data_IF_180494539626
#
_entry.id   IF_180494539626
#
_cell.length_a   1.000
_cell.length_b   1.000
_cell.length_c   1.000
_cell.angle_alpha   90.00
_cell.angle_beta   90.00
_cell.angle_gamma   90.00
#
_symmetry.space_group_name_H-M   'P 1'
#
loop_
_entity.id
_entity.type
_entity.pdbx_description
1 polymer ?
#
# COMPACT_ATOMS: atom_id res chain seq x y z
N UNK A 1 -15.69 22.22 60.67
CA UNK A 1 -14.60 20.80 60.37
C UNK A 1 -15.24 19.81 59.38
N UNK A 2 -15.32 20.32 58.21
CA UNK A 2 -15.40 19.30 56.95
C UNK A 2 -14.47 20.24 55.86
N UNK A 3 -13.66 19.85 55.24
CA UNK A 3 -12.82 20.41 54.14
C UNK A 3 -13.16 19.20 53.21
N UNK A 4 -13.49 19.42 52.33
CA UNK A 4 -13.90 18.78 50.90
C UNK A 4 -11.98 18.56 50.05
N UNK A 5 -12.02 17.27 50.74
CA UNK A 5 -10.71 16.61 49.56
C UNK A 5 -11.14 16.67 48.16
N UNK A 6 -10.31 17.46 47.02
CA UNK A 6 -10.87 17.19 45.98
C UNK A 6 -9.66 16.24 45.02
N UNK A 7 -10.03 15.19 45.36
CA UNK A 7 -9.04 13.72 44.87
C UNK A 7 -8.59 14.22 43.43
N UNK A 8 -7.69 15.58 42.90
CA UNK A 8 -6.68 15.68 42.15
C UNK A 8 -6.15 13.80 41.24
N UNK A 9 -7.08 12.98 40.36
CA UNK A 9 -6.63 12.05 40.02
C UNK A 9 -4.93 12.57 39.05
N UNK A 10 -3.87 12.43 39.99
CA UNK A 10 -2.80 12.31 38.87
C UNK A 10 -2.59 11.47 38.31
N UNK A 11 -2.93 11.35 37.00
CA UNK A 11 -2.67 10.44 35.84
C UNK A 11 -0.99 10.68 35.61
N UNK A 12 -0.16 9.65 36.39
CA UNK A 12 1.21 9.67 36.61
C UNK A 12 0.89 8.62 34.98
N UNK A 13 1.79 9.75 34.00
CA UNK A 13 2.75 8.78 32.91
C UNK A 13 2.45 7.48 33.33
N UNK A 14 2.05 6.49 32.76
CA UNK A 14 2.32 4.83 33.08
C UNK A 14 3.61 4.82 31.95
N UNK A 15 4.92 4.48 31.83
CA UNK A 15 5.64 4.03 31.08
C UNK A 15 5.70 2.70 30.89
N UNK A 16 4.89 2.82 30.04
CA UNK A 16 4.45 1.34 29.11
C UNK A 16 5.88 0.63 28.74
N UNK A 17 6.27 -0.17 28.40
CA UNK A 17 7.29 -1.17 27.84
C UNK A 17 7.04 -0.71 26.56
N UNK A 18 8.18 -0.49 25.79
CA UNK A 18 8.66 -0.39 24.22
C UNK A 18 7.99 -1.22 23.32
N UNK A 19 6.81 -0.65 22.63
CA UNK A 19 6.20 -1.75 21.92
C UNK A 19 6.87 -2.32 20.39
N UNK A 20 7.70 -0.70 20.09
CA UNK A 20 8.52 -1.10 18.85
C UNK A 20 9.53 -0.11 18.83
N UNK A 21 10.68 -0.82 18.86
CA UNK A 21 11.79 -0.11 17.70
C UNK A 21 13.00 -0.36 16.79
N UNK A 22 13.66 0.51 16.19
CA UNK A 22 14.58 0.12 15.26
C UNK A 22 15.95 0.13 15.56
N UNK A 23 16.91 -0.44 15.80
CA UNK A 23 18.02 -0.75 15.88
C UNK A 23 19.05 0.07 15.68
N UNK A 24 18.35 0.29 14.15
CA UNK A 24 19.57 1.22 13.50
C UNK A 24 18.38 2.12 12.34
N UNK A 25 18.50 3.24 11.76
CA UNK A 25 18.02 3.77 10.56
C UNK A 25 17.87 3.40 9.48
N UNK A 26 16.93 2.72 8.95
CA UNK A 26 17.01 2.16 7.81
C UNK A 26 17.89 2.46 6.38
N UNK A 27 18.75 1.64 5.74
CA UNK A 27 19.08 1.99 5.05
C UNK A 27 18.48 3.18 3.46
N UNK A 28 19.64 4.05 3.62
CA UNK A 28 19.31 5.51 2.93
C UNK A 28 18.86 6.20 3.52
N UNK A 29 18.11 6.32 4.59
CA UNK A 29 17.10 7.74 5.33
C UNK A 29 18.53 8.38 6.39
N UNK A 30 18.10 9.43 6.39
CA UNK A 30 18.98 10.31 7.46
C UNK A 30 18.22 11.18 8.19
N UNK A 31 18.54 11.38 9.09
CA UNK A 31 18.11 12.38 10.30
C UNK A 31 18.36 13.91 9.12
N UNK A 32 16.99 14.85 9.46
CA UNK A 32 17.28 15.94 9.38
C UNK A 32 18.05 16.65 10.66
N UNK A 33 18.72 17.84 10.15
CA UNK A 33 18.93 18.82 11.68
C UNK A 33 17.91 19.90 12.03
N UNK A 34 17.48 19.95 13.14
CA UNK A 34 15.92 20.96 13.22
C UNK A 34 15.27 19.85 14.40
N UNK A 35 14.91 20.38 15.57
CA UNK A 35 13.61 19.53 15.90
C UNK A 35 11.94 20.14 15.15
N UNK A 36 11.56 19.12 15.66
CA UNK A 36 9.89 19.42 15.17
C UNK A 36 9.15 20.15 15.64
N UNK A 37 8.48 21.17 15.77
CA UNK A 37 7.27 22.01 16.76
C UNK A 37 6.03 21.11 16.84
N UNK A 38 6.59 21.12 18.47
CA UNK A 38 6.09 20.02 19.14
C UNK A 38 4.19 20.83 19.00
N UNK A 39 3.71 22.02 18.45
CA UNK A 39 2.37 22.08 17.55
C UNK A 39 2.00 21.75 16.80
N UNK A 40 3.30 21.18 15.69
CA UNK A 40 2.57 21.01 14.59
C UNK A 40 1.72 19.80 14.40
N UNK A 41 -0.12 19.97 13.39
CA UNK A 41 -0.87 18.63 13.62
C UNK A 41 -0.12 17.26 13.06
N UNK A 42 -0.66 16.10 13.32
CA UNK A 42 -0.59 14.79 12.33
C UNK A 42 -1.79 14.20 12.97
N UNK A 43 -2.08 13.00 11.55
CA UNK A 43 -3.04 12.28 11.83
C UNK A 43 -2.07 11.40 12.33
N UNK A 44 -2.71 10.08 12.80
CA UNK A 44 -2.20 8.95 13.13
C UNK A 44 -3.52 8.07 13.36
N UNK A 45 -2.98 6.61 13.14
CA UNK A 45 -4.08 6.02 13.76
C UNK A 45 -3.54 4.63 14.59
N UNK A 46 -4.13 3.92 15.14
CA UNK A 46 -4.22 2.73 15.96
C UNK A 46 -4.93 1.16 15.10
N UNK A 47 -3.54 0.40 14.88
CA UNK A 47 -3.98 -0.91 14.21
C UNK A 47 -4.28 -1.50 15.51
N UNK A 48 -5.47 -1.88 15.50
CA UNK A 48 -5.97 -3.12 17.04
C UNK A 48 -5.96 -4.32 16.53
N UNK A 49 -5.28 -4.77 17.96
CA UNK A 49 -4.74 -6.76 17.56
C UNK A 49 -5.78 -7.43 17.10
N UNK A 50 -5.87 -8.14 15.58
CA UNK A 50 -6.53 -9.20 15.12
C UNK A 50 -6.88 -9.88 16.74
N UNK A 51 -8.26 -10.99 16.43
CA UNK A 51 -8.25 -12.12 17.82
C UNK A 51 -8.25 -12.97 16.58
N UNK A 52 -8.35 -14.42 17.35
CA UNK A 52 -8.31 -15.91 16.91
C UNK A 52 -7.01 -16.18 15.40
N UNK A 53 -5.54 -14.87 15.21
CA UNK A 53 -5.17 -14.71 14.40
C UNK A 53 -4.13 -15.93 13.97
N UNK A 54 -3.95 -16.94 15.44
CA UNK A 54 -3.24 -17.91 15.36
C UNK A 54 -4.00 -18.73 14.51
N UNK A 55 -5.39 -18.83 14.26
CA UNK A 55 -6.05 -19.47 13.40
C UNK A 55 -6.14 -19.56 11.83
N UNK A 56 -5.26 -17.92 11.27
CA UNK A 56 -5.57 -17.66 10.24
C UNK A 56 -4.77 -18.50 9.10
N UNK A 57 -3.67 -18.94 9.08
CA UNK A 57 -2.94 -20.09 8.38
C UNK A 57 -4.04 -21.07 8.21
N UNK A 58 -4.60 -21.52 9.41
CA UNK A 58 -5.03 -23.33 9.16
C UNK A 58 -6.49 -22.63 8.38
N UNK A 59 -7.51 -21.90 8.63
CA UNK A 59 -8.44 -21.35 7.77
C UNK A 59 -7.64 -21.15 6.26
N UNK A 60 -7.05 -20.39 5.96
CA UNK A 60 -6.22 -20.07 4.43
C UNK A 60 -5.81 -21.21 4.07
N UNK A 61 -5.23 -21.90 4.59
CA UNK A 61 -4.69 -23.65 3.78
C UNK A 61 -6.30 -24.62 3.64
N UNK A 62 -7.17 -24.51 4.74
CA UNK A 62 -8.00 -25.08 4.42
C UNK A 62 -8.86 -24.71 3.34
N UNK A 63 -9.19 -23.36 2.88
CA UNK A 63 -9.75 -22.98 1.71
C UNK A 63 -9.38 -23.16 0.08
N UNK A 64 -7.70 -23.07 0.45
CA UNK A 64 -7.21 -22.56 -0.58
C UNK A 64 -6.13 -24.14 -0.89
N UNK A 65 -6.04 -24.84 -0.13
CA UNK A 65 -5.16 -26.38 -0.78
C UNK A 65 -5.75 -26.81 -1.44
N UNK A 66 -5.50 -27.38 -2.76
CA UNK A 66 -6.21 -28.38 -3.22
C UNK A 66 -6.38 -29.63 -2.85
N UNK A 67 -7.57 -30.41 -2.77
CA UNK A 67 -7.98 -31.58 -2.10
C UNK A 67 -8.38 -31.88 -0.76
N UNK A 68 -8.53 -30.35 -0.08
CA UNK A 68 -8.47 -30.18 1.55
C UNK A 68 -10.30 -30.25 1.08
N UNK A 69 -11.31 -30.67 2.21
CA UNK A 69 -12.56 -30.38 1.74
C UNK A 69 -13.53 -29.26 1.96
N UNK A 70 -12.59 -28.05 2.07
CA UNK A 70 -12.66 -26.83 2.34
C UNK A 70 -12.37 -25.95 0.95
N UNK A 71 -11.63 -26.52 0.20
CA UNK A 71 -11.15 -26.06 -1.40
C UNK A 71 -12.19 -25.35 -1.79
N UNK A 72 -11.85 -23.96 -2.34
CA UNK A 72 -13.06 -23.04 -2.99
C UNK A 72 -13.69 -22.48 -1.93
N UNK A 73 -14.21 -23.25 -0.84
CA UNK A 73 -15.15 -22.41 -0.17
C UNK A 73 -14.65 -21.20 0.59
N UNK A 74 -14.22 -20.43 0.24
CA UNK A 74 -14.10 -19.21 0.73
C UNK A 74 -15.21 -18.19 1.86
N UNK A 75 -14.71 -17.76 2.65
CA UNK A 75 -16.03 -16.79 3.47
C UNK A 75 -16.24 -15.92 3.13
N UNK A 76 -17.58 -15.18 3.71
CA UNK A 76 -17.64 -13.49 2.84
C UNK A 76 -16.57 -12.57 4.60
N UNK A 77 -16.82 -11.16 3.41
CA UNK A 77 -16.17 -10.13 4.62
C UNK A 77 -17.21 -10.33 6.19
N UNK A 78 -18.36 -10.96 6.58
CA UNK A 78 -19.07 -10.39 7.70
C UNK A 78 -18.84 -11.83 8.62
N UNK A 79 -18.14 -13.44 7.89
CA UNK A 79 -17.49 -14.32 8.60
C UNK A 79 -16.14 -13.75 9.14
N UNK A 80 -15.52 -13.21 8.02
CA UNK A 80 -14.17 -12.77 8.47
C UNK A 80 -14.37 -11.82 9.53
N UNK A 81 -14.80 -11.09 9.99
CA UNK A 81 -14.85 -9.78 10.37
C UNK A 81 -15.37 -10.41 12.01
N UNK A 82 -16.28 -11.95 11.86
CA UNK A 82 -16.59 -12.16 13.49
C UNK A 82 -15.34 -13.04 13.90
N UNK A 83 -14.46 -13.88 13.05
CA UNK A 83 -13.38 -14.75 13.43
C UNK A 83 -12.61 -13.76 13.82
N UNK A 84 -11.66 -12.42 13.08
CA UNK A 84 -10.68 -12.15 13.36
C UNK A 84 -10.69 -10.55 13.69
N UNK A 85 -11.94 -9.45 13.55
CA UNK A 85 -11.99 -8.64 13.95
C UNK A 85 -11.52 -7.83 15.66
N UNK A 86 -10.96 -7.08 15.75
CA UNK A 86 -10.20 -6.74 17.25
C UNK A 86 -11.60 -6.01 18.17
N UNK A 87 -11.61 -7.69 19.14
CA UNK A 87 -13.11 -7.19 20.08
C UNK A 87 -13.03 -5.89 20.63
N UNK A 88 -14.81 -5.08 20.81
CA UNK A 88 -15.17 -3.90 21.27
C UNK A 88 -14.28 -3.52 22.34
N UNK A 89 -14.05 -4.67 23.10
CA UNK A 89 -13.47 -3.99 24.68
C UNK A 89 -12.01 -3.08 23.94
N UNK A 90 -11.04 -4.18 23.10
CA UNK A 90 -10.27 -3.01 22.42
C UNK A 90 -10.04 -1.54 21.97
N UNK A 91 -11.32 -1.68 21.28
CA UNK A 91 -11.83 -0.38 20.38
C UNK A 91 -11.99 0.75 21.35
N UNK A 92 -12.81 0.24 22.84
CA UNK A 92 -13.33 1.23 23.83
C UNK A 92 -11.78 1.89 24.88
N UNK A 93 -10.79 0.63 25.14
CA UNK A 93 -9.88 1.35 25.90
C UNK A 93 -9.00 2.13 25.20
N UNK A 94 -9.03 1.53 23.50
CA UNK A 94 -7.61 2.27 22.79
C UNK A 94 -8.60 4.06 22.48
N UNK A 95 -9.95 3.65 22.29
CA UNK A 95 -10.29 5.41 22.37
C UNK A 95 -10.37 5.93 23.43
N UNK A 96 -10.55 5.46 24.69
CA UNK A 96 -10.65 6.01 26.03
C UNK A 96 -9.13 6.71 26.36
N UNK A 97 -7.59 5.81 25.42
CA UNK A 97 -6.34 5.94 26.26
C UNK A 97 -5.91 7.24 24.81
N UNK A 98 -6.38 7.47 23.93
CA UNK A 98 -6.50 8.16 23.09
C UNK A 98 -7.45 9.59 23.52
N UNK A 99 -8.31 9.93 24.14
CA UNK A 99 -9.46 10.72 24.50
C UNK A 99 -8.51 11.47 25.82
N UNK A 100 -8.06 10.45 27.12
CA UNK A 100 -6.94 11.15 27.79
C UNK A 100 -5.60 11.72 27.43
N UNK A 101 -5.58 11.58 26.61
CA UNK A 101 -4.06 11.65 26.05
C UNK A 101 -4.69 13.55 25.43
N UNK A 102 -5.73 13.65 25.02
CA UNK A 102 -6.03 14.66 24.53
C UNK A 102 -5.50 14.77 22.56
N UNK A 103 -5.85 13.56 22.55
CA UNK A 103 -6.61 13.45 21.03
C UNK A 103 -7.86 13.96 20.99
N UNK A 104 -8.38 14.55 19.31
CA UNK A 104 -9.31 15.19 19.14
C UNK A 104 -9.78 14.12 17.52
N UNK A 105 -10.35 14.47 16.73
CA UNK A 105 -11.22 13.63 15.47
C UNK A 105 -11.07 12.09 15.72
N UNK A 106 -10.94 11.21 16.42
CA UNK A 106 -11.21 10.16 16.97
C UNK A 106 -12.25 9.34 16.28
N UNK A 107 -11.84 8.70 15.44
CA UNK A 107 -12.84 7.37 14.79
C UNK A 107 -12.16 6.30 14.95
N UNK A 108 -13.53 5.22 14.62
CA UNK A 108 -12.67 3.52 14.45
C UNK A 108 -13.70 3.16 13.63
N UNK A 109 -12.98 2.69 12.79
CA UNK A 109 -13.71 1.11 11.72
C UNK A 109 -14.05 0.01 12.11
N UNK A 110 -13.50 -0.35 13.14
CA UNK A 110 -13.54 -1.84 14.20
C UNK A 110 -11.71 -2.31 13.95
N UNK A 111 -11.01 -1.92 12.89
CA UNK A 111 -9.88 -2.48 12.82
C UNK A 111 -8.92 -1.69 13.10
N UNK A 112 -9.31 -0.45 12.99
CA UNK A 112 -8.44 1.02 13.36
C UNK A 112 -9.34 2.12 13.78
N UNK A 113 -7.98 2.90 15.06
CA UNK A 113 -8.59 4.08 15.39
C UNK A 113 -8.11 5.09 15.14
N UNK A 114 -8.43 6.03 14.13
CA UNK A 114 -8.25 7.02 13.55
C UNK A 114 -7.75 8.60 14.22
N UNK A 115 -7.26 9.32 14.19
CA UNK A 115 -7.08 10.12 15.27
C UNK A 115 -6.41 11.69 14.51
N UNK A 116 -6.18 12.63 15.41
CA UNK A 116 -5.26 13.99 15.33
C UNK A 116 -4.73 14.68 16.13
N UNK A 117 -3.57 14.85 16.16
CA UNK A 117 -2.84 15.26 17.71
C UNK A 117 -1.55 16.18 17.11
N UNK A 118 -1.11 16.85 18.01
CA UNK A 118 0.08 17.32 17.74
C UNK A 118 1.17 16.38 18.19
N UNK A 119 2.08 16.57 17.36
CA UNK A 119 3.78 16.11 17.55
C UNK A 119 3.77 16.14 19.22
N UNK A 120 3.93 17.28 19.99
CA UNK A 120 4.37 17.25 21.39
C UNK A 120 3.70 16.13 22.46
N UNK A 121 2.02 16.31 21.93
CA UNK A 121 0.95 14.86 22.35
C UNK A 121 1.37 13.86 21.70
N UNK A 122 2.05 13.69 21.27
CA UNK A 122 2.39 12.50 19.93
C UNK A 122 3.43 12.00 20.92
N UNK A 123 4.34 12.98 20.85
CA UNK A 123 5.84 12.04 21.87
C UNK A 123 5.42 12.03 23.44
N UNK A 124 4.59 12.78 23.90
CA UNK A 124 3.97 11.91 25.59
C UNK A 124 3.59 11.15 25.45
N UNK A 125 2.50 10.56 24.84
CA UNK A 125 1.54 9.71 25.10
C UNK A 125 2.58 8.48 24.08
N UNK A 126 3.46 8.27 23.70
CA UNK A 126 3.91 7.08 23.03
C UNK A 126 5.22 7.05 23.45
N UNK A 127 5.51 8.10 24.77
CA UNK A 127 7.42 8.14 25.23
C UNK A 127 7.80 8.14 23.89
N UNK A 128 8.28 8.89 23.03
CA UNK A 128 9.05 8.65 22.04
C UNK A 128 9.22 10.49 21.32
N UNK A 129 10.06 10.38 20.49
CA UNK A 129 10.71 11.92 19.59
C UNK A 129 10.65 11.49 18.16
N UNK A 130 9.53 12.37 17.98
CA UNK A 130 9.44 12.49 16.50
C UNK A 130 10.33 13.20 15.69
N UNK A 131 10.86 12.93 14.54
CA UNK A 131 11.97 13.96 13.70
C UNK A 131 11.39 13.78 12.42
N UNK A 132 11.75 14.81 11.58
CA UNK A 132 12.24 14.50 10.50
C UNK A 132 13.29 14.15 9.88
N UNK A 133 13.09 13.07 8.65
CA UNK A 133 14.13 12.21 7.95
C UNK A 133 13.71 12.13 6.58
N UNK A 134 14.71 12.10 5.63
CA UNK A 134 14.79 12.19 4.52
C UNK A 134 15.83 11.27 3.66
N UNK A 135 15.50 10.51 2.49
CA UNK A 135 16.14 9.82 1.88
C UNK A 135 16.92 10.16 0.75
N UNK A 136 16.71 11.99 0.50
CA UNK A 136 17.09 12.34 -0.54
C UNK A 136 15.56 12.74 -1.70
N UNK A 137 14.76 11.36 -2.09
CA UNK A 137 13.64 11.45 -2.54
C UNK A 137 12.36 12.38 -1.84
N UNK A 138 12.51 11.91 -0.45
CA UNK A 138 10.86 12.35 0.08
C UNK A 138 11.74 12.94 1.55
N UNK A 139 10.99 13.60 2.69
CA UNK A 139 10.72 14.24 3.76
C UNK A 139 9.28 13.18 4.48
N UNK A 140 9.88 12.78 5.86
CA UNK A 140 9.03 12.41 6.80
C UNK A 140 9.09 12.34 7.99
N UNK A 141 8.05 12.66 8.91
CA UNK A 141 7.59 12.70 9.88
C UNK A 141 7.69 11.73 10.54
N UNK A 142 8.43 10.84 11.25
CA UNK A 142 9.21 9.61 11.75
C UNK A 142 9.72 9.58 13.32
N UNK A 143 10.06 8.12 13.58
CA UNK A 143 10.63 7.87 15.10
C UNK A 143 11.24 6.50 15.15
N UNK A 144 12.50 6.44 15.55
CA UNK A 144 12.97 5.12 15.97
C UNK A 144 12.14 4.29 16.75
N UNK A 145 11.66 4.72 17.27
CA UNK A 145 10.75 3.67 18.63
C UNK A 145 10.12 4.87 19.48
N UNK A 146 8.75 3.54 19.92
CA UNK A 146 7.56 4.12 20.49
C UNK A 146 7.06 3.06 21.77
N UNK A 147 6.51 3.98 22.57
CA UNK A 147 5.90 2.83 23.89
C UNK A 147 4.70 3.27 24.13
N UNK A 148 3.88 2.09 24.42
CA UNK A 148 2.18 2.09 24.69
C UNK A 148 1.90 1.91 25.91
N UNK A 149 0.59 2.24 26.73
CA UNK A 149 0.57 1.86 28.33
C UNK A 149 0.29 0.03 28.27
N UNK A 150 1.05 -0.77 29.14
CA UNK A 150 0.99 -1.96 29.04
C UNK A 150 0.14 -2.73 28.97
N UNK A 151 -1.30 -2.34 29.68
CA UNK A 151 -2.88 -2.56 29.30
C UNK A 151 -2.99 -2.38 28.06
N UNK A 152 -2.93 -2.13 26.97
CA UNK A 152 -2.86 -2.18 25.75
C UNK A 152 -2.18 -2.65 25.12
N UNK A 153 -1.27 -3.24 25.23
CA UNK A 153 0.01 -3.82 24.77
C UNK A 153 -0.87 -5.37 23.73
N UNK A 154 -1.27 -5.79 24.14
CA UNK A 154 -2.20 -6.97 23.60
C UNK A 154 -3.52 -6.78 23.10
N UNK A 155 -3.82 -5.38 22.63
CA UNK A 155 -5.01 -4.55 22.53
C UNK A 155 -4.38 -3.89 20.68
N UNK A 156 -3.13 -3.60 20.68
CA UNK A 156 -2.81 -2.45 20.03
C UNK A 156 -1.60 -3.73 19.03
N UNK A 157 -1.96 -3.86 17.89
CA UNK A 157 -0.52 -4.50 16.62
C UNK A 157 0.52 -3.09 16.50
N UNK A 158 -0.16 -2.15 16.00
CA UNK A 158 0.86 -0.89 15.51
C UNK A 158 0.17 0.28 15.62
N UNK A 159 0.52 1.20 15.88
CA UNK A 159 0.52 3.00 15.78
C UNK A 159 1.60 3.08 14.62
N UNK A 160 0.77 3.94 13.65
CA UNK A 160 1.49 4.60 12.80
C UNK A 160 0.68 5.98 12.32
N UNK A 161 1.30 7.01 11.39
CA UNK A 161 3.13 6.68 11.12
C UNK A 161 3.72 6.83 12.59
N UNK A 162 5.02 5.90 12.36
CA UNK A 162 6.03 5.61 14.15
C UNK A 162 7.36 5.18 13.23
N UNK A 163 7.70 3.87 13.14
CA UNK A 163 8.69 3.11 12.99
C UNK A 163 8.83 3.01 11.14
N UNK A 164 7.58 2.93 10.58
CA UNK A 164 7.92 2.44 9.47
C UNK A 164 8.57 3.75 8.51
N UNK A 165 9.04 3.89 7.81
CA UNK A 165 10.08 4.76 7.40
C UNK A 165 9.24 4.66 5.91
N UNK A 166 9.33 3.27 5.00
CA UNK A 166 8.47 3.49 4.17
C UNK A 166 9.84 3.60 2.66
N UNK A 167 9.95 2.85 1.61
CA UNK A 167 10.66 3.63 0.30
C UNK A 167 9.94 2.70 -0.63
N UNK A 168 8.22 2.77 -0.86
CA UNK A 168 8.30 2.02 -2.00
C UNK A 168 7.94 2.67 -3.24
N UNK A 169 8.36 1.60 -4.23
CA UNK A 169 9.47 1.80 -5.50
C UNK A 169 8.40 0.42 -6.28
N UNK A 170 8.40 1.00 -7.60
CA UNK A 170 8.26 0.25 -8.69
C UNK A 170 9.05 -1.05 -8.93
N UNK A 171 8.69 -2.30 -9.02
CA UNK A 171 9.44 -3.39 -9.27
C UNK A 171 10.39 -3.10 -10.71
N UNK A 172 11.43 -2.09 -11.05
CA UNK A 172 11.50 -2.29 -12.15
C UNK A 172 13.27 -2.99 -12.29
N UNK A 173 13.30 -3.35 -13.10
CA UNK A 173 14.33 -4.42 -13.16
C UNK A 173 15.91 -3.80 -13.08
N UNK A 174 16.22 -4.79 -12.21
CA UNK A 174 17.92 -4.24 -11.32
C UNK A 174 18.60 -4.29 -12.99
N UNK A 175 19.38 -2.95 -12.86
CA UNK A 175 20.32 -2.81 -13.77
C UNK A 175 21.05 -3.55 -13.37
N UNK A 176 21.92 -4.63 -14.61
CA UNK A 176 22.58 -5.50 -14.94
C UNK A 176 23.86 -4.81 -14.40
N UNK A 177 24.82 -5.51 -13.30
CA UNK A 177 25.77 -4.58 -13.09
C UNK A 177 26.92 -4.19 -14.51
N UNK A 178 27.35 -3.22 -14.38
CA UNK A 178 27.61 -2.33 -15.40
C UNK A 178 29.70 -2.91 -15.37
N UNK A 179 29.68 -4.35 -15.34
CA UNK A 179 30.92 -4.67 -16.14
C UNK A 179 31.12 -4.76 -17.32
N UNK A 180 32.00 -4.14 -17.50
CA UNK A 180 32.10 -4.02 -19.42
C UNK A 180 33.00 -4.78 -19.79
N UNK A 181 32.68 -6.46 -18.77
CA UNK A 181 32.93 -7.68 -19.48
C UNK A 181 32.37 -7.77 -21.13
N UNK A 182 33.29 -7.75 -21.97
CA UNK A 182 32.30 -8.09 -23.08
C UNK A 182 31.43 -9.39 -22.86
N UNK A 183 30.06 -9.32 -23.10
CA UNK A 183 29.39 -10.38 -22.86
C UNK A 183 29.43 -10.80 -24.55
N UNK A 184 30.22 -12.13 -24.23
CA UNK A 184 30.54 -13.23 -25.13
C UNK A 184 28.94 -13.30 -25.58
N UNK A 185 28.86 -12.41 -26.89
CA UNK A 185 27.45 -12.65 -27.65
C UNK A 185 26.82 -13.60 -27.30
N UNK A 186 25.74 -13.94 -26.31
CA UNK A 186 24.69 -15.28 -25.81
C UNK A 186 24.48 -15.08 -26.99
N UNK A 187 24.21 -16.56 -27.79
CA UNK A 187 23.85 -16.47 -29.54
C UNK A 187 22.32 -16.15 -28.81
N UNK A 188 21.64 -14.97 -29.96
CA UNK A 188 20.66 -14.35 -29.98
C UNK A 188 19.31 -15.24 -29.80
N UNK A 189 18.95 -15.85 -28.16
CA UNK A 189 17.54 -16.65 -28.58
C UNK A 189 17.24 -15.71 -29.03
N UNK A 190 17.01 -16.50 -31.12
CA UNK A 190 15.96 -16.17 -31.79
C UNK A 190 14.91 -16.01 -31.24
N UNK A 191 14.06 -14.74 -30.29
CA UNK A 191 12.87 -14.68 -30.18
C UNK A 191 12.04 -15.04 -31.75
N UNK A 192 11.25 -15.40 -32.42
CA UNK A 192 10.42 -15.83 -33.19
C UNK A 192 10.37 -13.92 -33.94
N UNK A 193 10.09 -14.06 -34.89
CA UNK A 193 10.16 -12.69 -35.64
C UNK A 193 8.85 -12.14 -35.48
N UNK A 194 7.96 -12.87 -34.99
CA UNK A 194 6.41 -12.21 -34.39
C UNK A 194 6.72 -11.91 -32.46
N UNK A 195 8.07 -11.56 -32.07
CA UNK A 195 8.36 -11.04 -30.52
C UNK A 195 8.27 -9.84 -30.98
N UNK A 196 8.99 -9.14 -32.11
CA UNK A 196 9.19 -7.88 -32.23
C UNK A 196 8.69 -7.08 -33.36
N UNK A 197 7.92 -5.98 -33.12
CA UNK A 197 7.68 -4.72 -33.68
C UNK A 197 8.50 -3.56 -34.02
N UNK A 198 9.06 -3.51 -34.48
CA UNK A 198 9.69 -2.34 -34.61
C UNK A 198 8.78 -0.61 -35.78
N UNK A 199 8.74 0.07 -34.37
CA UNK A 199 8.04 1.49 -34.67
C UNK A 199 8.95 2.52 -35.20
N UNK A 200 8.15 3.70 -35.92
CA UNK A 200 9.08 4.84 -36.07
C UNK A 200 8.63 5.82 -35.28
N UNK A 201 9.80 6.39 -34.01
CA UNK A 201 9.76 7.10 -32.79
C UNK A 201 10.34 8.27 -33.04
N UNK A 202 9.57 9.32 -33.22
CA UNK A 202 9.60 10.82 -33.28
C UNK A 202 10.71 11.25 -31.90
N UNK A 203 11.94 11.33 -32.52
CA UNK A 203 12.86 12.15 -31.41
C UNK A 203 13.01 13.72 -31.42
N UNK A 204 12.61 14.43 -32.56
CA UNK A 204 12.25 15.69 -32.44
C UNK A 204 10.98 16.04 -33.64
N UNK A 205 10.79 17.38 -33.44
CA UNK A 205 9.87 17.35 -34.40
C UNK A 205 9.93 17.42 -36.25
N UNK A 206 11.14 17.18 -36.58
CA UNK A 206 11.61 17.01 -37.95
C UNK A 206 12.12 15.53 -37.98
N UNK A 207 12.61 14.91 -37.02
CA UNK A 207 13.42 13.28 -36.87
C UNK A 207 12.40 12.27 -36.38
N UNK A 208 12.61 11.11 -37.02
CA UNK A 208 12.01 9.55 -36.55
C UNK A 208 13.06 8.20 -36.53
N UNK A 209 13.20 7.83 -35.59
CA UNK A 209 14.55 6.67 -35.70
C UNK A 209 13.38 5.43 -35.27
N UNK A 210 13.88 4.18 -35.85
CA UNK A 210 13.70 2.96 -35.79
C UNK A 210 13.80 2.51 -34.38
N UNK A 211 12.83 1.70 -33.35
CA UNK A 211 12.36 1.69 -31.92
C UNK A 211 12.09 0.20 -32.05
N UNK A 212 13.11 -0.58 -31.50
CA UNK A 212 12.19 -1.91 -31.73
C UNK A 212 11.60 -2.30 -30.11
N UNK A 213 10.30 -3.00 -30.29
CA UNK A 213 9.95 -3.42 -28.77
C UNK A 213 9.58 -4.87 -29.03
N UNK A 214 9.24 -5.05 -28.06
CA UNK A 214 8.79 -6.79 -27.51
C UNK A 214 7.44 -6.90 -28.00
N UNK A 215 6.57 -7.71 -28.45
CA UNK A 215 5.14 -7.27 -28.99
C UNK A 215 4.80 -8.04 -27.77
N UNK A 216 3.42 -7.84 -26.95
CA UNK A 216 2.53 -8.70 -26.54
C UNK A 216 2.10 -10.68 -26.94
N UNK A 217 2.33 -10.57 -28.30
CA UNK A 217 2.39 -11.98 -28.40
C UNK A 217 3.51 -12.51 -28.42
N UNK A 218 4.83 -11.60 -28.21
CA UNK A 218 6.03 -12.66 -27.59
C UNK A 218 5.55 -13.35 -26.23
N UNK A 219 5.09 -12.49 -25.35
CA UNK A 219 4.83 -13.22 -23.96
C UNK A 219 3.44 -14.39 -24.27
N UNK A 220 2.86 -13.71 -24.81
CA UNK A 220 1.86 -15.37 -25.30
C UNK A 220 2.81 -16.25 -25.82
N UNK A 221 3.38 -16.08 -26.98
CA UNK A 221 4.42 -17.07 -27.55
C UNK A 221 4.82 -17.90 -26.48
N UNK A 222 5.80 -17.03 -25.52
CA UNK A 222 6.77 -17.45 -24.28
C UNK A 222 6.18 -18.39 -23.12
N UNK A 223 4.82 -17.83 -23.20
CA UNK A 223 4.23 -18.38 -21.83
C UNK A 223 3.35 -19.66 -22.84
N UNK A 224 3.07 -20.05 -23.91
CA UNK A 224 2.42 -20.79 -24.67
C UNK A 224 0.41 -20.79 -24.42
N UNK A 225 0.09 -19.14 -24.46
CA UNK A 225 -1.04 -18.88 -24.80
C UNK A 225 -1.51 -18.19 -25.50
N UNK A 226 -1.02 -18.46 -26.67
CA UNK A 226 -1.59 -17.97 -27.83
C UNK A 226 -2.51 -18.16 -28.52
N UNK A 227 -3.10 -19.40 -28.25
CA UNK A 227 -4.54 -19.99 -28.45
C UNK A 227 -5.86 -19.92 -27.22
N UNK A 228 -5.09 -18.47 -26.46
CA UNK A 228 -6.28 -18.68 -25.27
C UNK A 228 -6.90 -17.42 -26.01
N UNK A 229 -8.39 -17.31 -25.52
CA UNK A 229 -9.37 -16.35 -25.60
C UNK A 229 -10.13 -15.97 -24.65
N UNK A 230 -9.75 -14.82 -24.39
CA UNK A 230 -11.39 -14.35 -22.82
C UNK A 230 -12.53 -15.30 -22.82
N UNK A 231 -13.07 -15.35 -21.99
CA UNK A 231 -14.38 -15.86 -21.99
C UNK A 231 -14.93 -14.91 -21.34
N UNK A 232 -15.54 -13.49 -21.75
CA UNK A 232 -16.17 -12.92 -21.19
C UNK A 232 -17.44 -13.16 -20.10
N UNK A 233 -18.10 -14.32 -20.15
CA UNK A 233 -18.93 -14.79 -19.81
C UNK A 233 -18.73 -15.73 -18.51
N UNK A 234 -17.57 -15.83 -18.23
CA UNK A 234 -16.33 -16.77 -17.24
C UNK A 234 -16.75 -15.57 -15.58
N UNK A 235 -16.78 -14.18 -15.76
CA UNK A 235 -16.92 -13.56 -14.48
C UNK A 235 -15.47 -12.69 -14.36
N UNK A 236 -14.78 -13.36 -14.77
CA UNK A 236 -12.98 -13.44 -14.16
C UNK A 236 -12.84 -11.75 -14.15
N UNK A 237 -12.26 -11.13 -13.46
CA UNK A 237 -12.33 -9.72 -12.50
C UNK A 237 -10.60 -9.36 -12.44
N UNK A 238 -10.00 -8.48 -13.15
CA UNK A 238 -8.45 -8.48 -12.41
C UNK A 238 -8.10 -7.01 -12.10
N UNK A 239 -7.65 -6.86 -11.40
CA UNK A 239 -7.31 -5.24 -10.94
C UNK A 239 -5.73 -5.49 -10.04
N UNK A 240 -5.48 -3.72 -10.24
CA UNK A 240 -3.72 -3.68 -10.19
C UNK A 240 -4.02 -2.87 -9.36
N UNK A 241 -3.06 -2.59 -7.99
CA UNK A 241 -3.08 -1.20 -7.33
C UNK A 241 -1.46 0.01 -7.77
N UNK A 242 -1.64 1.21 -7.58
CA UNK A 242 -1.03 2.14 -7.90
C UNK A 242 -0.54 2.90 -6.54
N UNK A 243 0.72 2.68 -6.12
CA UNK A 243 1.00 3.06 -4.93
C UNK A 243 2.22 4.29 -4.84
N UNK A 244 1.88 5.31 -6.29
CA UNK A 244 3.11 6.24 -6.28
C UNK A 244 2.44 7.43 -7.10
N UNK A 245 1.45 7.37 -6.13
CA UNK A 245 0.84 8.82 -6.56
C UNK A 245 0.68 9.09 -8.43
N UNK A 246 0.65 7.80 -8.88
CA UNK A 246 0.17 7.53 -10.17
C UNK A 246 -0.79 7.07 -10.65
N UNK A 247 -1.47 7.41 -11.97
CA UNK A 247 -2.65 7.06 -12.66
C UNK A 247 -2.43 6.08 -13.96
N UNK A 248 -3.12 4.88 -14.31
CA UNK A 248 -3.06 4.62 -15.42
C UNK A 248 -3.82 5.71 -16.46
N UNK A 249 -3.11 5.72 -17.73
CA UNK A 249 -4.04 6.94 -18.84
C UNK A 249 -4.37 6.51 -19.94
N UNK A 250 -5.46 7.06 -20.00
CA UNK A 250 -6.33 6.18 -20.75
C UNK A 250 -6.22 6.77 -22.27
N UNK A 251 -5.77 7.26 -22.83
CA UNK A 251 -4.92 8.00 -23.99
C UNK A 251 -3.64 7.16 -24.17
N UNK A 252 -2.84 7.28 -23.40
CA UNK A 252 -1.40 6.09 -23.76
C UNK A 252 -1.65 4.75 -23.97
N UNK A 253 -2.63 4.16 -22.72
CA UNK A 253 -3.44 3.17 -23.47
C UNK A 253 -4.12 2.64 -24.34
N UNK A 254 -4.65 3.97 -25.08
CA UNK A 254 -5.68 3.78 -26.47
C UNK A 254 -4.02 3.70 -27.57
N UNK A 255 -3.13 4.74 -27.40
CA UNK A 255 -1.97 4.15 -28.08
C UNK A 255 -1.25 3.25 -28.48
N UNK A 256 -1.15 2.43 -26.67
CA UNK A 256 -0.58 1.24 -26.63
C UNK A 256 -1.32 0.12 -27.64
N UNK A 257 -2.60 0.20 -27.53
CA UNK A 257 -4.14 -0.82 -28.15
C UNK A 257 -3.34 -0.26 -29.58
N UNK A 258 -3.75 0.65 -30.03
CA UNK A 258 -3.18 0.80 -31.67
C UNK A 258 -1.80 0.11 -32.23
N UNK A 259 -0.93 0.37 -31.25
CA UNK A 259 0.92 -0.04 -31.83
C UNK A 259 0.52 -1.29 -32.03
N UNK A 260 -0.63 -2.42 -31.04
CA UNK A 260 -0.02 -3.47 -31.09
C UNK A 260 -1.06 -4.40 -31.60
N UNK A 261 -2.47 -3.79 -32.31
CA UNK A 261 -3.44 -4.01 -33.01
C UNK A 261 -4.40 -4.80 -31.89
N UNK A 262 -4.45 -4.29 -30.75
CA UNK A 262 -5.31 -4.39 -29.49
C UNK A 262 -6.38 -4.17 -29.58
N UNK A 263 -7.29 -5.15 -29.49
CA UNK A 263 -9.22 -4.55 -29.81
C UNK A 263 -9.12 -3.44 -28.34
N UNK A 264 -9.62 -2.38 -28.84
CA UNK A 264 -9.74 -1.35 -27.93
C UNK A 264 -10.84 -1.33 -26.36
N UNK A 265 -10.18 -1.41 -25.32
CA UNK A 265 -10.86 -1.87 -24.39
C UNK A 265 -10.48 -0.53 -23.01
N UNK A 266 -11.18 -0.10 -22.47
CA UNK A 266 -10.99 0.46 -21.37
C UNK A 266 -10.69 -0.22 -19.52
N UNK A 267 -10.21 0.67 -18.91
CA UNK A 267 -10.17 -0.19 -17.31
C UNK A 267 -11.13 1.12 -16.50
N UNK A 268 -11.51 0.53 -15.09
CA UNK A 268 -12.33 1.14 -14.42
C UNK A 268 -11.23 1.50 -13.23
N UNK A 269 -11.09 2.90 -12.52
CA UNK A 269 -10.86 3.39 -11.01
C UNK A 269 -11.57 2.90 -10.22
N UNK A 270 -11.73 2.02 -9.52
CA UNK A 270 -12.75 1.32 -8.65
C UNK A 270 -12.62 2.40 -7.02
N UNK A 271 -11.49 2.56 -6.74
CA UNK A 271 -11.52 3.22 -5.80
C UNK A 271 -9.97 4.03 -5.58
N UNK A 272 -10.63 5.33 -5.36
CA UNK A 272 -9.24 6.24 -4.36
C UNK A 272 -9.26 6.38 -3.43
N UNK A 273 -8.45 5.55 -2.61
CA UNK A 273 -7.88 5.42 -1.56
C UNK A 273 -7.11 6.52 -0.98
N UNK A 274 -7.14 6.67 0.41
CA UNK A 274 -6.13 8.06 1.02
C UNK A 274 -5.92 9.01 0.45
N UNK A 275 -6.91 9.24 -0.24
CA UNK A 275 -6.61 10.66 -1.15
C UNK A 275 -5.92 10.73 -2.27
N UNK A 276 -6.28 9.34 -3.20
CA UNK A 276 -6.01 8.99 -4.69
C UNK A 276 -6.31 9.90 -5.38
N UNK A 277 -5.29 10.37 -6.78
CA UNK A 277 -5.90 11.23 -7.69
C UNK A 277 -5.97 10.92 -8.50
N UNK A 278 -6.50 10.06 -9.73
CA UNK A 278 -6.52 10.25 -11.19
C UNK A 278 -6.78 11.09 -11.91
N UNK A 279 -5.57 11.26 -12.85
CA UNK A 279 -4.88 12.66 -13.17
C UNK A 279 -4.42 11.97 -14.47
N UNK A 280 -5.40 12.30 -15.29
CA UNK A 280 -6.01 12.45 -16.68
C UNK A 280 -4.90 13.62 -17.67
N UNK A 281 -4.31 14.33 -16.86
CA UNK A 281 -3.91 15.86 -18.12
C UNK A 281 -2.53 15.48 -18.46
N UNK A 282 -2.28 14.70 -19.66
CA UNK A 282 -0.54 14.84 -19.89
C UNK A 282 0.24 15.56 -19.54
N UNK A 283 -0.08 16.81 -19.10
CA UNK A 283 1.36 18.00 -19.00
C UNK A 283 1.37 17.63 -17.47
N UNK A 284 0.30 17.02 -16.38
CA UNK A 284 0.69 16.92 -15.27
C UNK A 284 0.37 15.44 -14.30
N UNK A 285 0.47 14.20 -15.19
CA UNK A 285 0.41 13.32 -15.04
C UNK A 285 1.61 12.48 -14.91
N UNK A 286 1.38 11.59 -13.81
CA UNK A 286 3.05 11.02 -13.73
C UNK A 286 2.06 9.29 -13.74
N UNK A 287 2.35 8.43 -14.61
CA UNK A 287 1.85 7.19 -15.54
C UNK A 287 2.69 6.36 -15.27
N UNK A 288 4.11 5.84 -15.36
CA UNK A 288 4.77 5.50 -15.82
C UNK A 288 4.77 4.12 -15.15
N UNK A 289 4.56 3.67 -14.29
CA UNK A 289 4.29 2.35 -13.52
C UNK A 289 2.98 1.57 -13.90
N UNK A 290 1.87 2.81 -13.53
CA UNK A 290 0.46 2.66 -13.76
C UNK A 290 -0.05 2.09 -15.10
N UNK A 291 0.50 3.04 -16.14
CA UNK A 291 0.52 2.04 -17.30
C UNK A 291 1.23 0.62 -17.89
N UNK A 292 2.51 0.87 -17.21
CA UNK A 292 2.73 -0.38 -17.50
C UNK A 292 2.32 -1.82 -17.09
N UNK A 293 1.44 -1.52 -15.98
CA UNK A 293 0.65 -2.69 -15.63
C UNK A 293 -0.51 -2.40 -15.84
N UNK A 294 -1.27 -1.54 -16.15
CA UNK A 294 -2.45 -2.22 -17.45
C UNK A 294 -2.36 -1.85 -18.57
N UNK A 295 -1.03 -1.65 -19.39
CA UNK A 295 -0.81 -2.16 -20.86
C UNK A 295 -0.36 -3.65 -20.54
N UNK A 296 -0.03 -4.12 -19.80
CA UNK A 296 0.80 -5.55 -20.05
C UNK A 296 -0.36 -6.37 -19.68
N UNK A 297 -1.26 -5.82 -18.80
CA UNK A 297 -2.48 -6.75 -18.46
C UNK A 297 -3.55 -7.12 -19.72
N UNK A 298 -3.98 -5.97 -20.05
CA UNK A 298 -4.63 -5.52 -20.80
C UNK A 298 -3.97 -6.18 -22.37
N UNK A 299 -2.83 -6.42 -22.34
CA UNK A 299 -1.93 -7.38 -24.07
C UNK A 299 -2.50 -9.07 -23.38
N UNK A 300 -2.75 -9.10 -22.16
CA UNK A 300 -3.32 -11.03 -22.21
C UNK A 300 -4.30 -11.03 -22.25
N UNK A 301 -4.80 -9.92 -21.46
CA UNK A 301 -6.38 -10.64 -21.22
C UNK A 301 -7.70 -9.39 -21.72
N UNK A 302 -7.16 -9.30 -23.24
CA UNK A 302 -8.20 -8.32 -23.89
C UNK A 302 -9.31 -8.68 -23.33
N UNK A 303 -10.76 -7.85 -23.28
CA UNK A 303 -12.02 -8.15 -23.35
C UNK A 303 -12.58 -8.22 -21.68
N UNK A 304 -11.55 -8.78 -21.39
CA UNK A 304 -11.99 -8.87 -19.38
C UNK A 304 -12.00 -7.57 -18.68
N UNK A 305 -13.05 -7.51 -17.76
CA UNK A 305 -12.75 -6.25 -17.09
C UNK A 305 -11.56 -6.18 -16.24
N UNK A 306 -11.01 -4.76 -15.78
CA UNK A 306 -9.76 -4.36 -15.56
C UNK A 306 -10.42 -3.31 -14.50
N UNK A 307 -9.51 -3.60 -13.38
CA UNK A 307 -9.78 -2.34 -12.70
C UNK A 307 -8.36 -1.52 -11.48
N UNK A 308 -8.11 -0.46 -11.51
CA UNK A 308 -7.40 0.51 -10.81
C UNK A 308 -7.72 0.91 -9.57
N UNK A 309 -6.77 0.33 -8.80
CA UNK A 309 -6.86 1.08 -7.33
C UNK A 309 -5.76 1.82 -6.59
N UNK A 310 -6.00 2.87 -6.79
CA UNK A 310 -5.30 4.21 -6.44
C UNK A 310 -5.14 4.45 -4.98
N UNK A 311 -4.22 4.22 -4.74
CA UNK A 311 -3.82 4.57 -3.17
C UNK A 311 -2.60 5.98 -2.90
N UNK A 312 -3.25 7.12 -2.66
CA UNK A 312 -2.71 8.33 -2.03
C UNK A 312 -2.01 7.90 -1.00
N UNK A 313 -1.47 9.04 -0.23
CA UNK A 313 -0.98 9.10 1.12
C UNK A 313 -0.85 10.59 1.46
N UNK A 314 -2.22 11.56 1.67
CA UNK A 314 -2.34 12.49 2.09
C UNK A 314 -3.58 12.71 2.71
N UNK A 315 -3.71 12.54 4.26
CA UNK A 315 -4.60 13.12 4.82
C UNK A 315 -4.64 14.56 4.83
N UNK A 316 -5.78 15.79 4.39
CA UNK A 316 -5.57 17.00 4.70
C UNK A 316 -4.66 17.87 5.30
N UNK A 317 -3.41 18.44 4.73
CA UNK A 317 -2.40 19.67 5.25
C UNK A 317 -3.51 20.88 5.69
N UNK A 318 -3.79 21.10 6.66
CA UNK A 318 -3.92 22.35 6.97
C UNK A 318 -2.77 23.64 7.26
N UNK A 319 -2.36 23.91 6.27
CA UNK A 319 -0.92 25.08 6.20
C UNK A 319 -1.07 26.27 7.26
N UNK A 320 0.34 26.11 7.63
CA UNK A 320 0.62 27.06 8.88
C UNK A 320 1.06 28.10 8.24
N UNK A 321 0.99 29.30 8.80
CA UNK A 321 1.47 30.63 7.81
C UNK A 321 3.19 30.99 8.43
N UNK A 322 3.84 30.02 9.14
CA UNK A 322 5.15 29.66 9.67
C UNK A 322 5.74 28.67 8.31
N UNK A 323 4.97 27.91 7.66
CA UNK A 323 5.65 26.69 7.15
C UNK A 323 4.17 26.20 5.99
N UNK A 324 3.68 27.82 4.97
CA UNK A 324 3.11 27.36 4.05
C UNK A 324 3.82 26.10 2.61
N UNK A 325 4.62 25.67 2.57
CA UNK A 325 5.30 24.60 1.55
C UNK A 325 5.34 23.06 2.53
N UNK A 326 5.37 23.08 3.61
CA UNK A 326 5.40 21.58 4.05
C UNK A 326 4.75 21.14 3.55
N UNK A 327 4.44 19.56 2.02
CA UNK A 327 4.30 18.83 1.74
C UNK A 327 5.16 17.68 2.71
N UNK A 328 4.82 17.61 4.19
CA UNK A 328 4.77 16.11 4.45
C UNK A 328 3.69 15.36 4.80
N UNK A 329 3.42 14.61 4.59
CA UNK A 329 3.47 13.45 4.90
C UNK A 329 2.89 12.37 3.18
N UNK A 330 4.17 11.03 3.34
CA UNK A 330 3.78 10.46 2.14
C UNK A 330 3.49 9.24 3.16
N UNK A 331 1.97 8.65 3.68
CA UNK A 331 2.11 7.63 4.61
C UNK A 331 1.73 6.54 3.64
N UNK A 332 2.18 5.26 4.12
CA UNK A 332 2.23 3.83 3.96
C UNK A 332 0.86 3.66 3.10
N UNK A 333 0.76 2.94 1.63
CA UNK A 333 0.19 3.06 1.07
C UNK A 333 -0.65 1.66 1.07
N UNK A 334 0.22 0.66 1.51
CA UNK A 334 -0.35 -0.65 1.92
C UNK A 334 -1.22 -1.15 3.05
N UNK A 335 -1.40 -0.49 4.23
CA UNK A 335 -1.96 -0.66 5.16
C UNK A 335 -3.66 0.22 4.85
N UNK A 336 -4.02 1.25 4.18
CA UNK A 336 -4.98 1.77 3.96
C UNK A 336 -5.66 1.09 2.96
N UNK A 337 -4.62 0.65 1.96
CA UNK A 337 -5.23 -0.18 0.87
C UNK A 337 -6.00 -2.04 0.81
N UNK A 338 -5.28 -2.69 1.81
CA UNK A 338 -5.74 -3.72 2.29
C UNK A 338 -6.45 -3.47 3.42
N UNK A 339 -6.86 -2.34 3.82
CA UNK A 339 -7.77 -2.15 5.04
C UNK A 339 -8.96 -1.75 4.00
N UNK A 340 -9.06 -1.01 3.13
CA UNK A 340 -10.18 -0.88 2.16
C UNK A 340 -10.93 -1.66 1.44
N UNK A 341 -10.04 -2.83 1.40
CA UNK A 341 -10.01 -3.75 0.47
C UNK A 341 -10.71 -5.21 1.42
N UNK A 342 -10.40 -5.23 2.68
CA UNK A 342 -10.79 -5.71 3.58
C UNK A 342 -12.23 -5.61 4.10
N UNK A 343 -12.32 -4.38 3.78
CA UNK A 343 -14.02 -3.66 4.22
C UNK A 343 -14.70 -3.98 3.26
N UNK A 344 -14.44 -4.71 1.79
CA UNK A 344 -15.61 -4.77 1.05
C UNK A 344 -16.61 -6.33 0.81
N UNK A 345 -17.54 -6.07 -0.09
CA UNK A 345 -18.28 -7.06 0.37
C UNK A 345 -17.52 -8.32 -0.92
N UNK A 346 -17.33 -9.63 -0.42
CA UNK A 346 -16.55 -10.06 -1.85
C UNK A 346 -17.12 -9.99 -3.18
N UNK A 347 -18.72 -9.61 -4.17
CA UNK A 347 -18.87 -9.19 -4.83
C UNK A 347 -18.41 -7.92 -5.30
N UNK A 348 -17.54 -7.54 -4.76
CA UNK A 348 -16.72 -6.37 -5.01
C UNK A 348 -15.36 -6.46 -5.18
N UNK A 349 -14.91 -7.48 -4.81
CA UNK A 349 -13.63 -7.82 -4.75
C UNK A 349 -12.98 -8.23 -6.10
N UNK A 350 -12.07 -8.13 -6.64
CA UNK A 350 -11.37 -8.90 -8.21
C UNK A 350 -11.32 -10.36 -7.69
N UNK A 351 -11.06 -10.89 -8.26
CA UNK A 351 -10.43 -12.43 -8.63
C UNK A 351 -8.89 -12.71 -8.80
N UNK A 352 -8.28 -11.48 -9.03
CA UNK A 352 -6.92 -10.93 -9.05
C UNK A 352 -6.41 -9.99 -8.75
N UNK A 353 -5.35 -9.23 -7.91
CA UNK A 353 -4.69 -8.68 -8.13
C UNK A 353 -3.63 -8.57 -8.35
N UNK A 354 -3.02 -7.82 -8.73
CA UNK A 354 -1.37 -7.76 -9.33
C UNK A 354 -0.68 -6.34 -8.11
N UNK A 355 0.38 -6.42 -7.34
CA UNK A 355 0.48 -5.62 -7.46
C UNK A 355 2.42 -5.43 -7.21
N UNK A 356 2.91 -3.89 -7.83
CA UNK A 356 3.92 -4.58 -8.86
C UNK A 356 5.41 -3.21 -8.11
N UNK A 357 4.79 -2.76 -6.99
CA UNK A 357 5.79 -2.20 -5.77
C UNK A 357 5.77 -3.37 -4.62
N UNK A 358 6.76 -2.64 -4.00
CA UNK A 358 7.52 -3.51 -2.80
C UNK A 358 8.06 -2.32 -2.00
N UNK A 359 9.14 -2.54 -0.72
CA UNK A 359 10.04 -2.24 -0.04
C UNK A 359 10.80 -3.10 0.15
N UNK A 360 12.36 -3.00 0.66
CA UNK A 360 13.37 -4.00 0.81
C UNK A 360 12.79 -4.61 2.28
N UNK A 361 12.70 -6.04 2.68
CA UNK A 361 12.21 -6.67 4.02
C UNK A 361 13.39 -5.77 5.27
N UNK A 362 14.11 -5.63 4.91
CA UNK A 362 15.45 -5.50 5.74
C UNK A 362 14.80 -3.70 6.41
N UNK A 363 13.92 -3.01 5.81
CA UNK A 363 13.49 -2.23 6.15
C UNK A 363 12.24 -1.52 6.72
N UNK A 364 11.39 -2.63 6.67
CA UNK A 364 10.20 -2.87 7.28
C UNK A 364 10.16 -3.34 8.42
N UNK A 365 9.91 -2.32 9.42
CA UNK A 365 9.74 -3.16 10.70
C UNK A 365 8.50 -4.41 11.37
N UNK A 366 8.90 -5.08 11.94
CA UNK A 366 8.21 -6.45 11.92
C UNK A 366 6.55 -6.45 11.96
N UNK A 367 6.15 -5.54 13.14
CA UNK A 367 4.80 -5.33 13.32
C UNK A 367 4.04 -4.98 12.28
N UNK A 368 4.93 -3.92 11.60
CA UNK A 368 3.84 -3.43 10.11
C UNK A 368 3.96 -4.97 9.17
N UNK A 369 5.37 -5.50 9.22
CA UNK A 369 4.94 -6.36 8.23
C UNK A 369 3.89 -8.01 8.74
N UNK A 370 4.22 -8.20 9.76
CA UNK A 370 3.26 -9.32 10.11
C UNK A 370 1.74 -8.64 9.97
N UNK A 371 1.22 -7.30 10.07
CA UNK A 371 0.16 -6.85 10.47
C UNK A 371 -0.13 -6.35 8.87
N UNK A 372 0.64 -6.47 7.60
CA UNK A 372 0.21 -6.41 6.09
C UNK A 372 0.34 -7.95 5.79
N UNK A 373 1.08 -9.10 6.10
CA UNK A 373 0.44 -10.48 5.95
C UNK A 373 -0.42 -11.10 6.30
N UNK A 374 -0.79 -10.66 7.87
CA UNK A 374 -1.97 -11.00 8.51
C UNK A 374 -3.28 -10.33 6.99
N UNK A 375 -3.35 -9.31 6.83
CA UNK A 375 -4.26 -8.82 5.71
C UNK A 375 -4.40 -9.14 4.64
N UNK A 376 -3.14 -9.58 3.82
CA UNK A 376 -3.17 -10.05 2.52
C UNK A 376 -3.63 -11.69 3.09
N UNK A 377 -3.30 -12.10 3.60
CA UNK A 377 -3.85 -13.41 4.24
C UNK A 377 -5.21 -14.08 4.91
N UNK A 378 -5.75 -12.55 5.48
CA UNK A 378 -7.24 -12.76 5.05
C UNK A 378 -8.36 -12.68 3.78
N UNK A 379 -7.56 -11.62 2.97
CA UNK A 379 -7.99 -11.54 1.49
C UNK A 379 -7.76 -12.76 0.94
N UNK A 380 -6.97 -13.67 1.34
CA UNK A 380 -6.71 -14.93 0.82
C UNK A 380 -7.96 -15.65 0.95
N UNK A 381 -8.74 -15.62 2.20
CA UNK A 381 -9.61 -16.28 2.60
C UNK A 381 -11.24 -15.63 2.12
N UNK A 382 -11.17 -14.35 1.49
CA UNK A 382 -12.68 -13.71 0.80
C UNK A 382 -12.80 -14.02 -0.79
N UNK A 383 -12.22 -14.68 -1.91
CA UNK A 383 -12.22 -13.95 -3.19
C UNK A 383 -13.10 -15.52 -3.22
N UNK A 384 -14.76 -14.96 -3.38
CA UNK A 384 -15.39 -16.30 -4.00
C UNK A 384 -15.46 -16.12 -5.24
N UNK A 385 -15.69 -17.62 -5.83
CA UNK A 385 -15.60 -18.08 -7.46
C UNK A 385 -17.07 -17.72 -7.99
#
# INVERSE_FOLDING_TARGET
>A
MLSLLNFLAIVLPASGAVHEALEVLPHGWRAMPGGVPKGMKMTMQVALAYQNIDQLEAKLAYVSTPCSPGYGKYIDVGEQTSMFAAPMEAQNNVTSWLQGCGASNIASDGSFVTFTTTVGQANAMLNTTFGFYTNGDAVKLRTMGYSIPDELSEKIDLVAPTTYFGNTKAQRRVSAPTSKAKRSVMAKRQLNASCEITIQYPISANATQPFTLLSPQCLKELYNVTNYSVDVSAGSTIAFGSFLNQSASYSDLAMFEKIFDIPSQNFTVKALINGGVDNQNATTEQDGEANLDVQNIISIVDGLPVTEYITGGFPPFIPDLLEPNASLESNEPYLNYYQYLLAQPNSNLPYVISNSYGDNENTVPERYAQRVCNMIGMMGTLINE
#
